data_IF_150766998077
#
_entry.id   IF_150766998077
#
_cell.length_a   1.000
_cell.length_b   1.000
_cell.length_c   1.000
_cell.angle_alpha   90.00
_cell.angle_beta   90.00
_cell.angle_gamma   90.00
#
_symmetry.space_group_name_H-M   'P 1'
#
loop_
_entity.id
_entity.type
_entity.pdbx_description
1 polymer ?
#
# COMPACT_ATOMS: atom_id res chain seq x y z
N UNK A 1 -7.04 1.59 -22.22
CA UNK A 1 -5.93 1.05 -21.25
C UNK A 1 -5.14 -0.61 -21.85
N UNK A 2 -3.50 0.03 -21.68
CA UNK A 2 -2.90 -1.07 -22.20
C UNK A 2 -3.17 -2.21 -21.43
N UNK A 3 -4.15 -3.44 -21.19
CA UNK A 3 -3.96 -4.51 -20.26
C UNK A 3 -2.70 -5.41 -19.78
N UNK A 4 -1.73 -5.08 -20.68
CA UNK A 4 -0.70 -6.17 -21.12
C UNK A 4 0.82 -5.43 -20.73
N UNK A 5 1.35 -4.53 -20.04
CA UNK A 5 1.93 -4.08 -19.56
C UNK A 5 2.22 -3.69 -18.09
N UNK A 6 3.07 -4.53 -17.47
CA UNK A 6 2.69 -4.26 -16.14
C UNK A 6 3.58 -2.40 -15.32
N UNK A 7 3.95 -2.36 -16.34
CA UNK A 7 4.74 -0.98 -16.16
C UNK A 7 4.03 0.28 -16.75
N UNK A 8 2.39 0.02 -16.85
CA UNK A 8 1.79 1.34 -17.18
C UNK A 8 0.53 1.07 -15.89
N UNK A 9 0.96 0.49 -14.75
CA UNK A 9 0.03 0.04 -13.64
C UNK A 9 0.54 1.70 -12.88
N UNK A 10 -0.12 2.03 -11.81
CA UNK A 10 0.18 3.33 -11.62
C UNK A 10 -1.02 4.04 -10.39
N UNK A 11 -0.54 4.94 -9.73
CA UNK A 11 -1.15 5.62 -8.79
C UNK A 11 -2.05 7.16 -9.14
N UNK A 12 -3.34 7.01 -9.31
CA UNK A 12 -3.99 8.63 -9.61
C UNK A 12 -3.81 9.22 -8.92
N UNK A 13 -3.27 10.47 -9.52
CA UNK A 13 -2.73 12.03 -8.58
C UNK A 13 -3.76 13.22 -9.41
N UNK A 14 -4.04 14.27 -8.92
CA UNK A 14 -4.55 15.35 -9.25
C UNK A 14 -3.55 15.81 -10.51
N UNK A 15 -4.29 15.66 -11.61
CA UNK A 15 -3.74 16.52 -12.81
C UNK A 15 -3.20 18.07 -12.78
N UNK A 16 -1.80 18.62 -13.35
CA UNK A 16 -1.93 19.68 -13.31
C UNK A 16 -1.53 20.21 -14.67
N UNK A 17 -1.19 20.86 -15.39
CA UNK A 17 -0.70 21.66 -16.88
C UNK A 17 0.55 21.54 -17.06
N UNK A 18 1.53 20.40 -16.56
CA UNK A 18 2.28 19.81 -16.61
C UNK A 18 2.55 18.36 -16.64
N UNK A 19 1.83 17.96 -15.88
CA UNK A 19 1.39 16.77 -15.55
C UNK A 19 0.21 15.80 -15.76
N UNK A 20 0.02 14.74 -16.10
CA UNK A 20 -1.38 13.89 -16.58
C UNK A 20 -1.56 13.75 -14.99
N UNK A 21 -1.32 13.59 -14.14
CA UNK A 21 -2.44 13.22 -12.82
C UNK A 21 -2.01 11.81 -12.89
N UNK A 22 -1.08 11.08 -13.17
CA UNK A 22 -0.79 9.43 -12.97
C UNK A 22 0.62 9.30 -13.29
N UNK A 23 0.67 8.52 -12.02
CA UNK A 23 2.50 7.93 -11.94
C UNK A 23 2.29 6.70 -11.74
N UNK A 24 2.93 6.42 -12.88
CA UNK A 24 3.22 4.83 -13.13
C UNK A 24 4.27 4.34 -12.71
N UNK A 25 4.39 2.86 -12.86
CA UNK A 25 5.45 1.70 -12.22
C UNK A 25 6.78 2.57 -12.92
N UNK A 26 7.32 2.76 -14.45
CA UNK A 26 8.44 2.91 -14.91
C UNK A 26 8.57 4.49 -14.01
N UNK A 27 7.49 5.09 -14.37
CA UNK A 27 8.41 7.22 -13.70
C UNK A 27 8.66 6.61 -12.03
N UNK A 28 7.70 6.10 -11.31
CA UNK A 28 8.48 5.61 -9.67
C UNK A 28 9.82 4.79 -9.84
N UNK A 29 10.08 4.19 -10.87
CA UNK A 29 11.29 3.56 -10.82
C UNK A 29 12.23 4.38 -11.16
N UNK A 30 12.20 5.84 -11.48
CA UNK A 30 13.55 6.69 -11.82
C UNK A 30 13.62 7.44 -11.10
N UNK A 31 12.54 7.46 -9.93
CA UNK A 31 12.50 8.67 -8.79
C UNK A 31 13.84 7.76 -8.31
N UNK A 32 14.99 8.58 -6.85
CA UNK A 32 15.75 8.52 -6.34
C UNK A 32 15.40 9.12 -4.62
N UNK A 33 14.53 7.91 -4.10
CA UNK A 33 13.87 8.13 -2.88
C UNK A 33 14.79 7.65 -1.79
N UNK A 34 14.93 8.66 -0.69
CA UNK A 34 15.52 8.33 0.56
C UNK A 34 14.71 8.15 1.89
N UNK A 35 13.40 7.82 0.97
CA UNK A 35 12.27 7.29 2.20
C UNK A 35 12.81 6.02 3.15
N UNK A 36 12.55 6.02 4.60
CA UNK A 36 12.75 4.88 5.01
C UNK A 36 11.38 4.20 5.01
N UNK A 37 10.20 4.17 4.54
CA UNK A 37 9.03 4.08 4.71
C UNK A 37 7.90 4.49 3.64
N UNK A 38 7.33 3.81 2.67
CA UNK A 38 6.11 4.14 1.97
C UNK A 38 5.09 3.85 1.95
N UNK A 39 3.86 4.33 2.63
CA UNK A 39 2.92 3.94 2.40
C UNK A 39 1.70 4.12 1.80
N UNK A 40 1.44 3.04 0.96
CA UNK A 40 0.67 3.02 -0.22
C UNK A 40 -1.12 2.18 0.80
N UNK A 41 -1.70 3.55 0.85
CA UNK A 41 -3.32 3.00 1.69
C UNK A 41 -4.42 3.14 0.71
N UNK A 42 -3.91 3.22 -0.79
CA UNK A 42 -5.00 3.09 -2.03
C UNK A 42 -5.59 1.72 -2.25
N UNK A 43 -6.81 1.46 -1.62
CA UNK A 43 -7.52 0.34 -1.81
C UNK A 43 -7.82 -0.02 -3.31
N UNK A 44 -7.48 0.54 -4.34
CA UNK A 44 -7.95 0.45 -5.45
C UNK A 44 -6.36 0.30 -6.60
N UNK A 45 -5.36 0.10 -5.85
CA UNK A 45 -4.45 0.56 -7.15
C UNK A 45 -3.38 -1.43 -6.75
N UNK A 46 -4.75 -1.91 -6.14
CA UNK A 46 -4.38 -3.49 -6.04
C UNK A 46 -5.41 -4.40 -7.05
N UNK A 47 -6.55 -3.39 -7.16
CA UNK A 47 -7.67 -3.83 -7.82
C UNK A 47 -8.52 -2.85 -9.03
N UNK A 48 -7.06 -3.06 -10.08
CA UNK A 48 -7.69 -2.78 -11.03
C UNK A 48 -9.33 -2.72 -11.72
N UNK A 49 -10.31 -2.16 -12.39
CA UNK A 49 -11.61 -2.29 -11.95
C UNK A 49 -11.57 -2.99 -13.53
N UNK A 50 -11.74 -4.11 -13.02
CA UNK A 50 -12.06 -5.51 -13.98
C UNK A 50 -12.89 -6.36 -13.43
N UNK A 51 -13.66 -6.36 -13.26
CA UNK A 51 -15.00 -7.88 -13.12
C UNK A 51 -14.75 -8.62 -14.23
N UNK A 52 -13.99 -8.55 -15.25
CA UNK A 52 -13.69 -9.19 -16.13
C UNK A 52 -12.31 -9.75 -16.88
N UNK A 53 -11.39 -10.02 -15.66
CA UNK A 53 -9.54 -9.93 -16.34
C UNK A 53 -9.23 -11.14 -15.30
N UNK A 54 -8.75 -12.46 -16.32
CA UNK A 54 -8.39 -13.42 -16.06
C UNK A 54 -6.62 -13.14 -15.45
N UNK A 55 -6.28 -11.84 -15.05
CA UNK A 55 -5.29 -11.32 -14.47
C UNK A 55 -5.20 -11.23 -12.70
N UNK A 56 -4.36 -12.03 -11.85
CA UNK A 56 -4.63 -12.04 -10.36
C UNK A 56 -4.77 -10.14 -10.09
N UNK A 57 -5.57 -9.88 -9.04
CA UNK A 57 -4.87 -8.56 -8.90
C UNK A 57 -4.13 -8.38 -7.93
N UNK A 58 -3.28 -9.15 -8.05
CA UNK A 58 -1.80 -9.06 -7.33
C UNK A 58 -0.68 -8.58 -7.55
N UNK A 59 -0.82 -8.55 -9.04
CA UNK A 59 0.39 -7.95 -9.98
C UNK A 59 1.07 -6.59 -9.73
N UNK A 60 -0.45 -5.64 -10.04
CA UNK A 60 -0.27 -4.37 -9.94
C UNK A 60 0.20 -4.08 -8.19
N UNK A 61 -0.31 -4.81 -7.48
CA UNK A 61 0.58 -4.75 -6.19
C UNK A 61 1.84 -4.87 -5.86
N UNK A 62 2.08 -5.98 -6.31
CA UNK A 62 3.77 -6.65 -6.66
C UNK A 62 4.41 -5.90 -7.51
N UNK A 63 3.66 -5.01 -8.65
CA UNK A 63 4.70 -3.54 -9.41
C UNK A 63 5.12 -2.56 -8.75
N UNK A 64 3.75 -1.72 -8.15
CA UNK A 64 3.77 -1.18 -7.32
C UNK A 64 5.29 -0.96 -6.13
N UNK A 65 4.64 -2.17 -5.46
CA UNK A 65 6.06 -2.18 -4.21
C UNK A 65 7.21 -2.69 -4.93
N UNK A 66 7.73 -3.32 -6.00
CA UNK A 66 8.85 -3.29 -6.19
C UNK A 66 9.59 -2.06 -6.90
N UNK A 67 8.58 -1.02 -7.72
CA UNK A 67 8.91 0.53 -8.10
C UNK A 67 9.36 1.32 -7.02
N UNK A 68 8.42 1.32 -5.77
CA UNK A 68 9.05 1.81 -4.45
C UNK A 68 10.62 1.72 -4.03
N UNK A 69 10.56 0.07 -4.09
CA UNK A 69 11.95 -0.45 -3.56
C UNK A 69 13.16 -0.12 -4.26
N UNK A 70 12.87 -0.20 -5.87
CA UNK A 70 13.65 -0.06 -6.52
C UNK A 70 14.36 1.52 -6.53
N UNK A 71 13.22 2.15 -6.51
CA UNK A 71 13.30 3.42 -6.66
C UNK A 71 13.91 4.11 -5.32
N UNK A 72 14.12 3.47 -4.48
CA UNK A 72 15.40 3.57 -2.98
C UNK A 72 14.30 3.65 -1.89
N UNK A 73 12.84 3.18 -1.34
CA UNK A 73 12.53 2.79 -0.30
C UNK A 73 13.38 2.25 0.00
N UNK A 74 13.38 1.95 1.73
CA UNK A 74 13.70 0.75 2.67
C UNK A 74 12.35 -0.27 2.74
N UNK A 75 11.34 0.01 2.62
CA UNK A 75 10.05 -0.93 3.12
C UNK A 75 8.60 -0.17 2.78
N UNK A 76 7.94 -0.93 2.28
CA UNK A 76 6.52 -0.51 1.71
C UNK A 76 5.40 -0.76 2.17
N UNK A 77 4.58 -0.44 3.17
CA UNK A 77 3.39 -0.57 3.56
C UNK A 77 2.61 -0.46 2.86
N UNK A 78 1.70 -1.58 2.47
CA UNK A 78 0.83 -1.42 1.65
C UNK A 78 -0.63 -2.51 1.97
N UNK A 79 -1.85 -2.33 1.49
CA UNK A 79 -3.33 -3.15 1.46
C UNK A 79 -3.04 -4.35 0.48
N UNK A 80 -3.50 -5.29 0.71
CA UNK A 80 -3.42 -6.86 -0.34
C UNK A 80 -5.06 -6.42 -0.89
N UNK A 81 -6.06 -5.96 -0.04
CA UNK A 81 -7.02 -5.99 -0.74
C UNK A 81 -8.20 -4.57 0.04
N UNK A 82 -9.24 -4.39 -0.40
CA UNK A 82 -10.00 -3.08 -0.22
C UNK A 82 -10.45 -2.66 1.46
N UNK A 83 -10.10 -2.35 2.08
CA UNK A 83 -10.70 -2.04 3.91
C UNK A 83 -11.16 -1.08 3.41
N UNK A 84 -11.95 -1.08 4.99
CA UNK A 84 -13.47 0.27 5.71
C UNK A 84 -12.18 1.23 5.53
N UNK A 85 -12.31 2.54 5.37
CA UNK A 85 -12.09 3.78 5.51
C UNK A 85 -11.27 3.96 7.35
N UNK A 86 -12.71 3.66 7.79
CA UNK A 86 -12.48 4.09 9.51
C UNK A 86 -11.92 3.07 10.05
N UNK A 87 -11.84 1.69 9.31
CA UNK A 87 -10.35 0.57 10.50
C UNK A 87 -8.97 0.87 9.78
N UNK A 88 -9.04 1.74 8.62
CA UNK A 88 -7.68 1.62 8.23
C UNK A 88 -7.41 3.33 8.57
N UNK A 89 -7.88 4.10 9.41
CA UNK A 89 -7.82 5.04 9.75
C UNK A 89 -7.25 4.83 11.34
N UNK A 90 -7.84 3.75 12.06
CA UNK A 90 -7.65 3.49 13.35
C UNK A 90 -6.83 2.40 13.27
N UNK A 91 -6.20 1.41 12.37
CA UNK A 91 -4.54 1.01 12.34
C UNK A 91 -3.62 1.53 11.99
N UNK A 92 -3.93 2.98 11.12
CA UNK A 92 -2.64 3.69 10.66
C UNK A 92 -2.44 4.70 11.84
N UNK A 93 -3.83 5.02 12.77
CA UNK A 93 -3.20 5.93 14.03
C UNK A 93 -2.14 4.99 14.73
N UNK A 94 -2.48 3.56 15.20
CA UNK A 94 -2.33 2.53 15.74
C UNK A 94 -0.86 2.59 15.69
N UNK A 95 -0.30 1.76 14.23
CA UNK A 95 0.59 1.82 13.29
C UNK A 95 2.08 2.85 13.72
N UNK A 96 1.77 4.44 13.52
CA UNK A 96 1.94 5.50 13.48
C UNK A 96 2.54 5.81 14.84
N UNK A 97 2.12 5.87 16.12
CA UNK A 97 1.96 6.03 17.04
C UNK A 97 3.22 4.89 17.67
N UNK A 98 3.04 3.97 17.28
CA UNK A 98 3.97 2.30 17.73
C UNK A 98 5.11 2.67 16.97
N UNK A 99 4.87 3.26 15.45
CA UNK A 99 6.72 2.94 14.99
C UNK A 99 7.29 4.85 15.53
N UNK A 100 6.88 5.32 16.66
CA UNK A 100 7.39 6.12 16.83
C UNK A 100 8.72 5.74 17.91
N UNK A 101 8.48 4.57 18.39
CA UNK A 101 9.34 3.95 19.54
C UNK A 101 10.44 2.52 18.71
N UNK A 102 9.33 2.09 17.66
CA UNK A 102 9.71 0.70 17.05
C UNK A 102 10.41 0.82 15.90
N UNK A 103 10.87 -0.02 15.26
CA UNK A 103 10.73 -0.57 13.37
C UNK A 103 9.55 -0.81 12.94
N UNK A 104 9.88 -0.89 11.27
CA UNK A 104 8.01 -0.88 10.97
C UNK A 104 7.37 -2.09 11.08
N UNK A 105 8.20 -2.77 11.17
CA UNK A 105 7.50 -4.51 11.36
C UNK A 105 6.92 -4.47 13.01
N UNK A 106 8.01 -4.27 13.86
CA UNK A 106 7.20 -4.40 15.70
C UNK A 106 5.89 -3.56 15.31
N UNK A 107 5.86 -1.87 14.76
CA UNK A 107 4.86 -1.75 15.20
C UNK A 107 3.25 -1.80 14.41
N UNK A 108 3.77 -2.51 13.14
CA UNK A 108 2.57 -3.25 12.21
C UNK A 108 2.18 -4.17 13.00
N UNK A 109 2.89 -5.48 13.97
CA UNK A 109 2.46 -6.03 14.73
C UNK A 109 2.10 -5.63 15.55
N UNK A 110 2.61 -4.66 16.34
CA UNK A 110 1.60 -4.08 17.64
C UNK A 110 -0.13 -3.25 17.42
N UNK A 111 0.09 -2.86 16.14
CA UNK A 111 -1.67 -2.34 15.44
C UNK A 111 -2.01 -3.73 15.32
N UNK A 112 -1.84 -4.41 14.86
CA UNK A 112 -2.92 -5.29 13.92
C UNK A 112 -3.33 -6.29 15.21
N UNK A 113 -2.26 -6.65 16.80
CA UNK A 113 -2.82 -7.13 17.58
C UNK A 113 -3.64 -6.49 18.40
N UNK A 114 -3.33 -4.94 18.30
CA UNK A 114 -4.67 -4.19 19.12
C UNK A 114 -5.62 -4.56 18.65
N UNK A 115 -5.71 -4.13 17.53
CA UNK A 115 -7.69 -4.07 16.65
C UNK A 115 -7.50 -5.78 16.82
N UNK A 116 -6.95 -6.76 16.48
CA UNK A 116 -7.84 -8.10 17.09
C UNK A 116 -8.05 -8.07 18.61
N UNK A 117 -7.53 -8.18 19.25
CA UNK A 117 -8.08 -7.94 20.97
C UNK A 117 -9.40 -6.80 21.07
N UNK A 118 -9.00 -5.79 20.52
CA UNK A 118 -10.39 -4.89 20.91
C UNK A 118 -11.70 -5.96 20.44
N UNK A 119 -12.40 -6.08 21.76
CA UNK A 119 -13.71 -6.62 21.12
C UNK A 119 -15.00 -5.59 20.78
N UNK A 120 -14.31 -5.13 19.61
CA UNK A 120 -15.27 -4.35 18.90
C UNK A 120 -15.48 -4.37 17.71
N UNK A 121 -16.16 -3.47 16.25
CA UNK A 121 -16.52 -3.94 15.28
C UNK A 121 -15.59 -4.54 14.60
N UNK A 122 -14.13 -3.72 14.44
CA UNK A 122 -12.67 -4.44 13.73
C UNK A 122 -12.16 -5.10 14.21
N UNK A 123 -12.57 -5.87 15.12
CA UNK A 123 -11.88 -7.16 15.43
C UNK A 123 -11.96 -8.89 14.71
N UNK A 124 -12.82 -8.52 13.42
CA UNK A 124 -12.43 -9.64 12.25
C UNK A 124 -11.18 -9.02 11.43
N UNK A 125 -10.59 -10.23 10.69
CA UNK A 125 -9.22 -10.24 9.98
C UNK A 125 -8.99 -9.48 9.21
N UNK A 126 -10.89 -9.65 8.15
CA UNK A 126 -10.47 -8.19 7.22
C UNK A 126 -10.09 -6.92 7.59
N UNK A 127 -10.52 -6.39 8.39
CA UNK A 127 -9.97 -4.86 8.57
C UNK A 127 -8.86 -4.80 9.27
N UNK A 128 -7.87 -5.63 9.33
CA UNK A 128 -6.55 -5.45 9.86
C UNK A 128 -5.58 -6.23 9.04
N UNK A 129 -6.27 -8.10 8.52
CA UNK A 129 -4.98 -8.35 8.32
C UNK A 129 -4.56 -8.09 6.66
N UNK A 130 -4.72 -6.96 5.96
CA UNK A 130 -4.67 -6.66 4.56
C UNK A 130 -3.79 -5.55 4.71
N UNK A 131 -3.01 -5.51 5.92
CA UNK A 131 -1.72 -4.80 5.78
C UNK A 131 -0.62 -5.49 5.75
N UNK A 132 0.53 -5.75 5.04
CA UNK A 132 2.18 -6.06 4.94
C UNK A 132 3.14 -4.83 4.48
N UNK A 133 4.21 -5.30 5.01
CA UNK A 133 5.26 -4.36 4.90
C UNK A 133 5.98 -5.61 4.11
N UNK A 134 6.61 -5.07 2.72
CA UNK A 134 7.76 -5.25 2.77
C UNK A 134 8.86 -4.51 2.22
N UNK A 135 10.34 -5.27 2.11
CA UNK A 135 11.39 -4.80 2.48
C UNK A 135 12.14 -4.82 3.29
N UNK A 136 13.20 -4.24 3.56
CA UNK A 136 14.19 -4.40 5.12
C UNK A 136 13.48 -3.59 6.01
N UNK A 137 13.80 -4.86 7.07
CA UNK A 137 13.05 -4.49 8.93
C UNK A 137 14.47 -3.75 9.31
#
# INVERSE_FOLDING_TARGET
MNKLNPLLSGIDLEPDPSEDGRLEVHEIMELRLKARLVTLSACETALGTSYFTEFPAGDDFVGLTRAFLFAGSRSVLASLWKVDDRSTLELMEAFYRERGGAESAGALVAAQRAMRQEKGRYSHPYFWAAFVLVGRM
#
